data_IF_571598621118
#
_entry.id   IF_571598621118
#
_cell.length_a   1.000
_cell.length_b   1.000
_cell.length_c   1.000
_cell.angle_alpha   90.00
_cell.angle_beta   90.00
_cell.angle_gamma   90.00
#
_symmetry.space_group_name_H-M   'P 1'
#
loop_
_entity.id
_entity.type
_entity.pdbx_description
1 polymer ?
#
# COMPACT_ATOMS: atom_id res chain seq x y z
N UNK A 1 30.41 -32.58 0.99
CA UNK A 1 29.19 -32.09 0.72
C UNK A 1 28.59 -31.49 -0.66
N UNK A 2 29.08 -31.11 -1.24
CA UNK A 2 28.40 -30.99 -3.03
C UNK A 2 28.38 -32.22 -3.18
N UNK A 3 28.81 -32.97 -3.23
CA UNK A 3 29.00 -34.89 -3.92
C UNK A 3 27.63 -35.63 -3.21
N UNK A 4 27.09 -35.09 -2.01
CA UNK A 4 26.00 -35.87 -1.75
C UNK A 4 25.20 -35.12 -1.92
N UNK A 5 24.79 -34.14 -1.72
CA UNK A 5 23.59 -33.71 -2.17
C UNK A 5 23.37 -33.86 -3.76
N UNK A 6 24.41 -33.77 -4.64
CA UNK A 6 23.81 -34.23 -6.20
C UNK A 6 23.81 -35.92 -6.44
N UNK A 7 24.35 -36.63 -5.29
CA UNK A 7 23.96 -38.27 -5.49
C UNK A 7 22.45 -38.17 -4.87
N UNK A 8 21.76 -37.33 -4.00
CA UNK A 8 20.73 -37.54 -3.63
C UNK A 8 19.70 -36.60 -4.62
N UNK A 9 19.99 -35.83 -5.43
CA UNK A 9 19.30 -35.31 -6.55
C UNK A 9 19.22 -36.38 -7.56
N UNK A 10 20.32 -37.15 -7.91
CA UNK A 10 20.13 -38.15 -8.56
C UNK A 10 19.59 -39.13 -8.57
N UNK A 11 19.61 -39.83 -7.35
CA UNK A 11 19.08 -40.98 -6.96
C UNK A 11 17.97 -40.73 -6.97
N UNK A 12 17.24 -40.12 -6.21
CA UNK A 12 15.52 -39.84 -6.47
C UNK A 12 15.28 -38.52 -7.03
N UNK A 13 14.98 -38.51 -8.18
CA UNK A 13 14.53 -37.06 -9.03
C UNK A 13 13.14 -36.65 -8.13
N UNK A 14 12.07 -37.39 -8.06
CA UNK A 14 10.88 -37.79 -8.11
C UNK A 14 10.72 -36.86 -6.74
N UNK A 15 11.46 -37.07 -5.61
CA UNK A 15 11.57 -36.83 -4.27
C UNK A 15 11.72 -35.39 -4.55
N UNK A 16 13.10 -35.21 -5.33
CA UNK A 16 13.81 -33.99 -5.22
C UNK A 16 12.55 -32.72 -6.01
N UNK A 17 11.99 -33.39 -6.53
CA UNK A 17 10.87 -32.46 -7.35
C UNK A 17 10.12 -31.76 -6.29
N UNK A 18 8.94 -32.67 -5.61
CA UNK A 18 7.90 -32.69 -4.58
C UNK A 18 8.40 -32.07 -3.53
N UNK A 19 9.81 -32.00 -3.33
CA UNK A 19 10.20 -31.85 -2.06
C UNK A 19 10.35 -29.86 -2.36
N UNK A 20 10.99 -29.73 -3.75
CA UNK A 20 10.70 -28.34 -3.63
C UNK A 20 9.45 -27.55 -4.22
N UNK A 21 8.80 -28.31 -4.87
CA UNK A 21 7.12 -27.85 -4.93
C UNK A 21 6.77 -27.73 -3.91
N UNK A 22 6.60 -28.54 -2.84
CA UNK A 22 6.00 -28.52 -1.56
C UNK A 22 6.76 -27.27 -0.69
N UNK A 23 7.93 -26.67 -1.03
CA UNK A 23 8.72 -25.68 -0.48
C UNK A 23 8.04 -24.73 -1.36
N UNK A 24 7.87 -24.50 -2.23
CA UNK A 24 7.49 -23.16 -2.84
C UNK A 24 6.05 -22.78 -2.62
N UNK A 25 5.37 -24.26 -2.52
CA UNK A 25 4.09 -23.72 -2.17
C UNK A 25 3.75 -23.02 -0.51
N UNK A 26 4.60 -23.88 0.08
CA UNK A 26 4.92 -23.21 1.57
C UNK A 26 5.35 -21.59 1.89
N UNK A 27 6.13 -21.66 1.00
CA UNK A 27 6.33 -20.39 0.81
C UNK A 27 5.52 -19.14 0.13
N UNK A 28 5.08 -19.24 -0.99
CA UNK A 28 3.62 -18.78 -1.44
C UNK A 28 2.90 -18.48 -0.72
N UNK A 29 2.21 -19.62 0.07
CA UNK A 29 1.01 -19.51 1.28
C UNK A 29 1.45 -18.65 2.67
N UNK A 30 2.65 -18.40 3.11
CA UNK A 30 3.26 -17.78 3.91
C UNK A 30 3.63 -16.52 3.60
N UNK A 31 3.89 -16.05 1.94
CA UNK A 31 3.93 -14.50 1.40
C UNK A 31 2.38 -14.04 1.01
N UNK A 32 1.44 -14.86 1.06
CA UNK A 32 -0.10 -14.26 1.22
C UNK A 32 -0.52 -13.03 1.92
N UNK A 33 -0.02 -12.86 3.54
CA UNK A 33 -0.25 -11.83 4.26
C UNK A 33 0.63 -10.77 4.28
N UNK A 34 1.67 -10.85 3.11
CA UNK A 34 2.75 -9.43 3.73
C UNK A 34 1.94 -8.49 2.97
N UNK A 35 1.23 -8.57 2.10
CA UNK A 35 0.84 -7.10 1.41
C UNK A 35 0.06 -6.17 2.69
N UNK A 36 -0.60 -7.31 3.88
CA UNK A 36 -1.08 -6.79 4.59
C UNK A 36 -0.30 -6.22 5.83
N UNK A 37 0.46 -6.26 5.75
CA UNK A 37 1.32 -6.39 6.76
C UNK A 37 3.06 -4.99 6.45
N UNK A 38 3.09 -5.12 5.01
CA UNK A 38 3.81 -3.64 4.41
C UNK A 38 3.22 -2.52 4.76
N UNK A 39 3.74 -1.90 5.73
CA UNK A 39 3.48 -0.28 5.46
C UNK A 39 3.69 0.08 3.82
N UNK A 40 2.81 1.00 3.82
CA UNK A 40 3.11 1.74 2.36
C UNK A 40 4.32 2.10 1.46
N UNK A 41 4.89 2.64 2.85
CA UNK A 41 6.31 3.48 2.94
C UNK A 41 7.16 3.30 4.62
N UNK A 42 8.42 3.01 4.44
CA UNK A 42 8.92 2.80 5.81
C UNK A 42 8.95 4.11 6.41
N UNK A 43 8.26 4.68 6.23
CA UNK A 43 8.18 6.64 6.34
C UNK A 43 8.15 6.91 8.04
N UNK A 44 7.20 6.06 8.38
CA UNK A 44 7.04 6.23 9.97
C UNK A 44 7.40 5.36 10.99
N UNK A 45 8.25 5.79 11.76
CA UNK A 45 8.71 4.97 13.07
C UNK A 45 7.75 4.79 14.04
N UNK A 46 7.41 3.80 14.44
CA UNK A 46 5.96 3.54 15.31
C UNK A 46 6.46 4.24 17.30
N UNK A 47 7.57 4.58 17.27
CA UNK A 47 8.12 5.34 18.66
C UNK A 47 8.38 6.72 18.54
N UNK A 48 8.44 7.37 16.99
CA UNK A 48 8.54 8.57 16.63
C UNK A 48 7.45 9.20 17.25
N UNK A 49 8.02 10.27 18.22
CA UNK A 49 7.40 11.46 18.18
C UNK A 49 5.80 12.21 17.53
N UNK A 50 6.01 11.84 16.30
CA UNK A 50 6.00 12.82 14.92
C UNK A 50 4.79 11.30 14.81
N UNK A 51 5.12 10.12 14.84
CA UNK A 51 4.10 9.17 14.55
C UNK A 51 2.66 9.24 15.53
N UNK A 52 3.45 9.67 16.96
CA UNK A 52 2.46 9.90 17.86
C UNK A 52 1.21 11.02 18.33
N UNK A 53 2.43 12.06 17.46
CA UNK A 53 0.80 13.41 17.24
C UNK A 53 0.13 13.52 16.05
N UNK A 54 0.78 12.67 14.62
CA UNK A 54 -0.49 12.01 13.81
C UNK A 54 -1.73 11.31 14.21
N UNK A 55 -1.50 9.96 15.07
CA UNK A 55 -2.14 9.22 15.99
C UNK A 55 -3.77 10.08 16.58
N UNK A 56 -3.19 11.18 18.06
CA UNK A 56 -3.56 12.17 18.51
C UNK A 56 -4.60 12.82 17.24
N UNK A 57 -4.01 13.36 16.11
CA UNK A 57 -4.96 14.36 15.29
C UNK A 57 -5.64 13.32 14.87
N UNK A 58 -5.25 12.15 14.71
CA UNK A 58 -6.59 11.03 13.80
C UNK A 58 -7.54 10.60 14.92
N UNK A 59 -7.41 10.40 16.43
CA UNK A 59 -7.81 9.94 17.36
C UNK A 59 -9.29 10.94 17.64
N UNK A 60 -8.54 12.33 17.82
CA UNK A 60 -8.94 13.13 18.41
C UNK A 60 -9.68 14.56 17.37
N UNK A 61 -9.69 14.50 16.26
CA UNK A 61 -9.40 15.31 15.70
C UNK A 61 -10.59 14.72 14.20
N UNK A 62 -9.78 13.74 13.90
CA UNK A 62 -10.34 13.19 13.49
C UNK A 62 -9.53 13.30 11.26
N UNK A 63 -8.18 13.67 11.88
CA UNK A 63 -7.45 14.44 11.02
C UNK A 63 -6.67 13.19 10.39
N UNK A 64 -6.65 12.51 9.46
CA UNK A 64 -6.20 11.72 8.36
C UNK A 64 -4.84 12.07 8.48
N UNK A 65 -3.76 11.32 8.13
CA UNK A 65 -2.17 11.59 8.13
C UNK A 65 -1.83 11.53 6.73
N UNK A 66 -2.61 10.92 5.40
CA UNK A 66 -2.26 11.00 4.02
C UNK A 66 -3.25 11.73 3.40
N UNK A 67 -2.09 13.21 3.13
CA UNK A 67 -2.94 14.32 2.03
C UNK A 67 -3.52 13.13 0.66
N UNK A 68 -4.29 13.60 0.20
CA UNK A 68 -5.20 13.19 -1.26
C UNK A 68 -5.17 14.39 -2.03
N UNK A 69 -4.62 14.33 -3.12
CA UNK A 69 -4.16 15.90 -4.42
C UNK A 69 -4.90 15.35 -5.53
N UNK A 70 -6.01 16.50 -5.71
CA UNK A 70 -6.58 16.15 -6.93
C UNK A 70 -5.40 17.25 -7.90
N UNK A 71 -5.50 16.82 -8.99
CA UNK A 71 -4.54 17.66 -10.46
C UNK A 71 -5.69 17.88 -11.40
N UNK A 72 -6.37 18.94 -11.74
CA UNK A 72 -7.32 19.61 -12.94
C UNK A 72 -6.15 20.52 -14.01
N UNK A 73 -6.17 19.64 -15.19
CA UNK A 73 -5.65 20.38 -15.90
C UNK A 73 -6.78 20.90 -17.17
N UNK A 74 -6.58 21.97 -16.99
CA UNK A 74 -7.00 23.32 -18.41
C UNK A 74 -6.66 23.40 -19.45
N UNK A 75 -6.70 23.50 -20.70
CA UNK A 75 -6.07 24.05 -21.81
C UNK A 75 -6.46 25.90 -21.48
N UNK A 76 -7.30 26.17 -21.60
CA UNK A 76 -6.70 27.88 -21.20
C UNK A 76 -5.97 28.32 -19.80
N UNK A 77 -7.00 28.76 -18.76
CA UNK A 77 -6.26 28.88 -17.43
C UNK A 77 -6.74 28.23 -16.41
N UNK A 78 -5.45 27.78 -15.08
CA UNK A 78 -5.72 27.35 -13.84
C UNK A 78 -6.89 27.70 -13.90
N UNK A 79 -7.56 29.67 -13.64
CA UNK A 79 -8.49 29.86 -13.03
C UNK A 79 -9.69 30.07 -14.06
N UNK A 80 -9.41 29.31 -14.75
CA UNK A 80 -10.68 29.25 -15.98
C UNK A 80 -11.85 28.81 -15.52
N UNK A 81 -13.37 28.75 -16.66
CA UNK A 81 -14.38 28.79 -15.46
C UNK A 81 -14.05 26.70 -15.91
N UNK A 82 -14.00 26.38 -16.92
CA UNK A 82 -14.02 25.12 -17.14
C UNK A 82 -13.15 24.70 -15.61
N UNK A 83 -12.24 24.76 -15.04
CA UNK A 83 -10.75 24.13 -14.11
C UNK A 83 -12.03 24.01 -12.88
N UNK A 84 -12.47 25.78 -12.56
CA UNK A 84 -13.67 25.85 -11.29
C UNK A 84 -14.27 24.41 -11.55
N UNK A 85 -15.40 24.70 -13.13
CA UNK A 85 -16.25 23.59 -12.80
C UNK A 85 -16.04 22.41 -12.37
N UNK A 86 -14.87 21.69 -12.79
CA UNK A 86 -14.29 20.44 -12.67
C UNK A 86 -14.20 20.25 -11.80
N UNK A 87 -13.11 21.36 -10.19
CA UNK A 87 -12.72 21.35 -9.15
C UNK A 87 -14.21 21.35 -8.10
N UNK A 88 -15.16 22.29 -8.70
CA UNK A 88 -16.31 22.51 -7.83
C UNK A 88 -16.80 20.68 -7.81
N UNK A 89 -16.89 20.01 -9.43
CA UNK A 89 -17.53 18.91 -9.17
C UNK A 89 -16.95 17.50 -8.06
N UNK A 90 -15.65 17.77 -8.25
CA UNK A 90 -14.76 16.75 -7.50
C UNK A 90 -15.09 17.48 -6.02
N UNK A 91 -14.80 18.31 -5.62
CA UNK A 91 -15.27 19.13 -3.97
C UNK A 91 -16.67 18.59 -3.60
N UNK A 92 -17.54 18.32 -4.40
CA UNK A 92 -19.11 18.45 -4.08
C UNK A 92 -19.36 16.83 -3.69
N UNK A 93 -18.66 15.44 -4.91
CA UNK A 93 -18.37 14.51 -4.88
C UNK A 93 -17.95 13.57 -3.60
N UNK A 94 -16.58 14.63 -3.07
CA UNK A 94 -15.94 14.37 -1.81
C UNK A 94 -16.60 14.52 -0.63
N UNK A 95 -17.25 15.77 -0.89
CA UNK A 95 -18.54 15.97 0.63
C UNK A 95 -19.24 15.44 0.68
N UNK A 96 -20.44 14.73 -0.84
CA UNK A 96 -21.22 13.91 -0.60
C UNK A 96 -20.86 11.98 0.10
N UNK A 97 -19.49 12.07 -0.35
CA UNK A 97 -19.21 10.50 -0.24
C UNK A 97 -18.90 10.55 1.46
N UNK A 98 -19.18 11.34 2.52
CA UNK A 98 -18.49 11.51 3.52
C UNK A 98 -17.25 10.28 3.68
N UNK A 99 -16.45 10.15 2.86
CA UNK A 99 -14.81 9.24 3.47
C UNK A 99 -13.97 9.85 3.33
N UNK A 100 -13.96 11.50 2.98
CA UNK A 100 -12.91 12.36 3.21
C UNK A 100 -12.75 13.67 4.93
N UNK A 101 -11.68 13.24 5.71
CA UNK A 101 -11.84 13.65 6.61
C UNK A 101 -11.88 15.52 6.97
N UNK A 102 -11.44 16.09 5.47
CA UNK A 102 -11.67 17.42 5.81
C UNK A 102 -11.26 17.43 3.81
N UNK A 103 -11.48 18.72 3.48
CA UNK A 103 -11.07 19.44 1.85
C UNK A 103 -10.45 20.68 2.79
N UNK A 104 -9.31 20.66 1.52
CA UNK A 104 -8.66 22.11 1.69
C UNK A 104 -8.75 22.59 0.09
#
# INVERSE_FOLDING_TARGET
MLALIARIAIGAPRLMILTAVAIAIAVGAFGIPVAEKLSPSGFQDPHSESSRAAKILTEKFGQGDVPLVFVVTAPDSVDGPQARAVAGEIVDELTRSGHVAGIQ
#
